data_IF_080307117747
#
_entry.id   IF_080307117747
#
_cell.length_a   1.000
_cell.length_b   1.000
_cell.length_c   1.000
_cell.angle_alpha   90.00
_cell.angle_beta   90.00
_cell.angle_gamma   90.00
#
_symmetry.space_group_name_H-M   'P 1'
#
loop_
_entity.id
_entity.type
_entity.pdbx_description
1 polymer ?
#
# COMPACT_ATOMS: atom_id res chain seq x y z
N UNK A 1 20.63 3.22 -17.27
CA UNK A 1 19.89 2.22 -17.24
C UNK A 1 18.96 2.94 -18.38
N UNK A 2 18.80 1.82 -19.06
CA UNK A 2 17.30 2.19 -20.17
C UNK A 2 16.37 1.33 -19.65
N UNK A 3 15.13 2.07 -20.04
CA UNK A 3 13.75 1.77 -19.84
C UNK A 3 13.37 0.17 -19.63
N UNK A 4 14.06 -0.93 -20.82
CA UNK A 4 14.00 -1.98 -20.73
C UNK A 4 14.26 -2.83 -19.75
N UNK A 5 15.90 -2.26 -19.54
CA UNK A 5 16.87 -2.12 -17.99
C UNK A 5 16.17 -2.50 -16.91
N UNK A 6 15.64 -1.33 -16.64
CA UNK A 6 14.38 -0.80 -15.58
C UNK A 6 13.47 -1.40 -15.24
N UNK A 7 12.64 -1.88 -16.17
CA UNK A 7 11.67 -2.54 -16.19
C UNK A 7 12.23 -3.89 -15.66
N UNK A 8 12.67 -4.70 -16.21
CA UNK A 8 13.35 -6.34 -16.05
C UNK A 8 14.21 -6.37 -14.59
N UNK A 9 14.47 -5.53 -14.01
CA UNK A 9 15.28 -5.22 -12.92
C UNK A 9 14.94 -5.07 -11.55
N UNK A 10 13.30 -4.10 -11.82
CA UNK A 10 12.68 -3.73 -11.36
C UNK A 10 11.86 -4.66 -10.74
N UNK A 11 11.59 -5.43 -12.01
CA UNK A 11 9.98 -6.41 -11.98
C UNK A 11 8.73 -6.05 -11.98
N UNK A 12 8.85 -4.64 -12.67
CA UNK A 12 7.77 -4.03 -12.82
C UNK A 12 6.53 -4.93 -13.21
N UNK A 13 5.24 -4.07 -12.63
CA UNK A 13 3.95 -5.22 -13.05
C UNK A 13 3.42 -4.84 -14.14
N UNK A 14 2.94 -5.79 -14.41
CA UNK A 14 2.40 -5.68 -15.80
C UNK A 14 2.06 -4.73 -16.99
N UNK A 15 1.04 -4.16 -15.82
CA UNK A 15 0.48 -2.89 -16.34
C UNK A 15 1.72 -1.43 -16.25
N UNK A 16 2.46 -1.22 -15.66
CA UNK A 16 3.87 -0.61 -15.73
C UNK A 16 3.97 0.99 -16.70
N UNK A 17 3.54 0.13 -18.18
CA UNK A 17 3.84 1.43 -19.04
C UNK A 17 2.52 2.34 -18.73
N UNK A 18 1.12 1.69 -18.39
CA UNK A 18 0.09 2.63 -18.53
C UNK A 18 -0.01 3.27 -17.25
N UNK A 19 0.18 2.27 -15.95
CA UNK A 19 -0.48 2.75 -14.65
C UNK A 19 0.40 3.76 -13.70
N UNK A 20 1.74 3.32 -14.17
CA UNK A 20 3.07 3.50 -13.32
C UNK A 20 4.37 4.73 -14.28
N UNK A 21 4.56 4.11 -15.33
CA UNK A 21 5.53 5.12 -15.88
C UNK A 21 5.19 6.28 -16.04
N UNK A 22 4.05 7.16 -16.16
CA UNK A 22 3.76 8.03 -16.21
C UNK A 22 4.24 9.04 -14.93
N UNK A 23 3.98 8.32 -13.73
CA UNK A 23 4.63 8.86 -12.43
C UNK A 23 6.17 8.85 -12.10
N UNK A 24 6.73 8.03 -13.08
CA UNK A 24 8.01 7.78 -12.71
C UNK A 24 8.92 8.26 -13.91
N UNK A 25 8.50 8.98 -14.92
CA UNK A 25 8.90 9.66 -15.73
C UNK A 25 8.91 11.21 -15.44
N UNK A 26 7.61 11.84 -14.45
CA UNK A 26 7.40 12.80 -14.16
C UNK A 26 8.21 13.36 -12.71
N UNK A 27 8.69 12.24 -12.05
CA UNK A 27 9.52 11.93 -10.97
C UNK A 27 10.91 12.82 -11.54
N UNK A 28 11.44 11.77 -12.37
CA UNK A 28 12.89 11.63 -12.87
C UNK A 28 13.09 13.33 -13.50
N UNK A 29 12.41 13.65 -14.22
CA UNK A 29 11.94 14.91 -15.11
C UNK A 29 12.20 16.07 -14.30
N UNK A 30 11.21 15.76 -13.03
CA UNK A 30 11.44 17.13 -12.33
C UNK A 30 12.49 16.66 -11.01
N UNK A 31 13.34 15.93 -10.98
CA UNK A 31 14.50 15.70 -9.61
C UNK A 31 13.47 15.16 -8.95
N UNK A 32 12.58 14.63 -8.61
CA UNK A 32 11.84 14.30 -7.37
C UNK A 32 12.43 13.13 -6.86
N UNK A 33 12.89 12.60 -5.43
CA UNK A 33 13.09 11.89 -4.98
C UNK A 33 12.24 10.54 -5.20
N UNK A 34 12.51 9.18 -5.92
CA UNK A 34 11.57 7.88 -5.65
C UNK A 34 11.80 7.13 -4.51
N UNK A 35 11.16 6.71 -4.06
CA UNK A 35 11.40 5.78 -2.56
C UNK A 35 10.99 4.30 -3.15
N UNK A 36 11.65 3.37 -2.74
CA UNK A 36 10.77 1.97 -3.31
C UNK A 36 10.43 1.25 -1.70
N UNK A 37 9.21 2.32 -1.19
CA UNK A 37 8.40 2.07 0.38
C UNK A 37 8.37 0.52 1.02
N UNK A 38 8.35 -0.42 -0.31
CA UNK A 38 8.02 -2.06 0.46
C UNK A 38 8.96 -2.49 0.66
N UNK A 39 8.69 -2.79 2.29
CA UNK A 39 9.21 -4.40 2.39
C UNK A 39 9.50 -5.30 1.15
N UNK A 40 11.09 -5.76 1.01
CA UNK A 40 11.47 -6.82 -0.11
C UNK A 40 10.56 -8.24 0.25
N UNK A 41 10.29 -8.55 -1.31
CA UNK A 41 9.39 -9.77 -1.16
C UNK A 41 9.54 -11.07 -0.37
N UNK A 42 11.14 -11.32 -0.33
CA UNK A 42 11.74 -12.67 0.22
C UNK A 42 11.44 -12.51 1.58
N UNK A 43 11.52 -11.62 1.92
CA UNK A 43 11.05 -11.52 4.07
C UNK A 43 10.05 -11.23 4.13
N UNK A 44 8.93 -10.70 3.21
CA UNK A 44 7.34 -10.57 3.42
C UNK A 44 7.25 -12.09 3.42
N UNK A 45 7.33 -12.80 2.50
CA UNK A 45 7.56 -13.95 1.88
C UNK A 45 7.82 -15.42 3.36
N UNK A 46 9.05 -14.85 3.92
CA UNK A 46 9.71 -15.22 5.11
C UNK A 46 8.43 -15.13 6.22
N UNK A 47 7.96 -13.96 6.66
CA UNK A 47 7.18 -13.55 7.56
C UNK A 47 5.73 -14.24 7.55
N UNK A 48 5.15 -14.86 6.10
CA UNK A 48 4.59 -15.50 6.02
C UNK A 48 4.42 -17.46 6.44
N UNK A 49 5.65 -17.61 6.66
CA UNK A 49 5.98 -18.99 6.48
C UNK A 49 6.44 -18.99 8.04
N UNK A 50 6.91 -18.28 8.39
CA UNK A 50 7.50 -18.28 10.39
C UNK A 50 6.71 -17.77 11.12
N UNK A 51 5.98 -16.84 10.91
CA UNK A 51 5.24 -15.80 11.73
C UNK A 51 5.80 -14.20 11.93
N UNK A 52 5.30 -13.40 12.55
CA UNK A 52 5.43 -12.23 13.01
C UNK A 52 6.71 -12.45 13.80
N UNK A 53 6.33 -12.77 14.59
CA UNK A 53 7.29 -13.09 16.40
C UNK A 53 8.48 -13.69 15.97
N UNK A 54 8.53 -14.80 14.92
CA UNK A 54 10.21 -15.35 14.54
C UNK A 54 11.00 -15.43 13.56
N UNK A 55 10.20 -14.26 12.49
CA UNK A 55 11.03 -13.27 11.43
C UNK A 55 12.32 -13.06 11.88
N UNK A 56 12.18 -12.72 12.97
CA UNK A 56 14.17 -12.26 13.13
C UNK A 56 14.89 -13.13 13.40
N UNK A 57 14.61 -14.24 13.90
CA UNK A 57 15.78 -15.47 14.26
C UNK A 57 15.96 -15.98 12.84
N UNK A 58 15.23 -15.83 11.65
CA UNK A 58 16.06 -16.32 10.57
C UNK A 58 16.32 -15.45 9.36
N UNK A 59 16.63 -14.03 9.96
CA UNK A 59 17.24 -12.81 9.04
C UNK A 59 19.03 -12.84 9.77
N UNK A 60 19.49 -12.35 8.65
CA UNK A 60 20.93 -12.06 8.55
C UNK A 60 20.98 -10.42 8.88
N UNK A 61 21.98 -10.18 9.71
CA UNK A 61 21.99 -8.43 10.38
C UNK A 61 22.06 -7.86 9.38
N UNK A 62 22.25 -7.61 8.27
CA UNK A 62 22.08 -6.93 6.70
C UNK A 62 21.29 -7.16 6.55
N UNK A 63 19.98 -7.84 6.63
CA UNK A 63 18.74 -7.57 6.16
C UNK A 63 18.00 -6.64 6.81
N UNK A 64 18.21 -6.60 8.30
CA UNK A 64 17.46 -5.13 9.04
C UNK A 64 17.17 -4.66 8.19
N UNK A 65 18.00 -3.87 7.81
CA UNK A 65 18.35 -2.44 7.22
C UNK A 65 17.29 -1.87 6.04
N UNK A 66 16.98 -3.63 5.85
CA UNK A 66 15.38 -3.73 4.63
C UNK A 66 13.93 -3.23 5.15
N UNK A 67 14.27 -3.49 6.71
CA UNK A 67 12.93 -4.08 6.96
C UNK A 67 12.43 -2.96 8.37
N UNK A 68 11.36 -2.68 8.60
CA UNK A 68 11.10 -1.82 9.67
C UNK A 68 11.35 -2.81 10.91
N UNK A 69 11.18 -1.35 12.26
CA UNK A 69 11.85 -2.11 13.61
C UNK A 69 10.47 -3.70 13.39
N UNK A 70 11.71 -4.68 13.92
CA UNK A 70 10.88 -5.84 14.40
C UNK A 70 10.71 -6.22 16.00
N UNK A 71 9.62 -7.31 16.01
CA UNK A 71 8.29 -7.50 15.99
C UNK A 71 7.75 -6.33 15.59
N UNK A 72 6.80 -6.05 14.16
CA UNK A 72 6.04 -4.71 13.73
C UNK A 72 5.24 -5.23 14.90
N UNK A 73 3.51 -4.17 14.35
CA UNK A 73 2.55 -4.48 15.13
C UNK A 73 1.89 -5.28 14.82
N UNK A 74 1.04 -5.87 15.93
CA UNK A 74 0.31 -6.98 15.18
C UNK A 74 -0.87 -6.42 14.53
N UNK A 75 -1.51 -6.84 13.31
CA UNK A 75 -2.60 -6.60 12.96
C UNK A 75 -3.90 -6.41 13.99
N UNK A 76 -4.77 -5.21 13.72
CA UNK A 76 -5.98 -4.81 14.71
C UNK A 76 -7.01 -5.95 14.17
N UNK A 77 -7.98 -5.72 14.67
CA UNK A 77 -9.29 -6.50 14.73
C UNK A 77 -10.09 -6.14 13.36
N UNK A 78 -10.33 -4.76 13.02
CA UNK A 78 -10.96 -3.99 12.07
C UNK A 78 -9.77 -4.69 10.69
N UNK A 79 -8.44 -4.15 10.61
CA UNK A 79 -7.67 -4.80 9.54
C UNK A 79 -7.58 -6.20 9.49
N UNK A 80 -7.70 -7.12 10.45
CA UNK A 80 -7.97 -8.61 10.39
C UNK A 80 -8.88 -9.33 9.63
N UNK A 81 -10.43 -8.47 10.08
CA UNK A 81 -11.55 -8.53 9.52
C UNK A 81 -11.74 -8.15 8.04
N UNK A 82 -10.68 -6.84 7.99
CA UNK A 82 -11.17 -6.45 6.42
C UNK A 82 -10.28 -7.86 5.44
N UNK A 83 -9.31 -8.01 5.61
CA UNK A 83 -8.29 -9.52 5.12
C UNK A 83 -9.37 -10.56 5.08
N UNK A 84 -9.79 -11.03 6.25
CA UNK A 84 -10.68 -12.24 5.76
C UNK A 84 -11.76 -11.55 4.80
N UNK A 85 -12.70 -10.09 4.78
CA UNK A 85 -13.70 -10.70 3.52
C UNK A 85 -13.10 -10.77 2.66
N UNK A 86 -11.89 -9.79 2.14
CA UNK A 86 -11.51 -9.56 0.63
C UNK A 86 -10.65 -11.54 0.70
N UNK A 87 -10.31 -11.99 1.53
CA UNK A 87 -9.55 -13.43 1.09
C UNK A 87 -11.33 -14.26 0.69
N UNK A 88 -12.07 -14.26 1.37
CA UNK A 88 -13.37 -14.75 0.85
C UNK A 88 -14.10 -14.70 -0.48
N UNK A 89 -13.91 -13.45 -0.59
CA UNK A 89 -14.60 -13.00 -1.90
C UNK A 89 -14.05 -13.81 -3.46
N UNK A 90 -12.26 -13.93 -2.98
CA UNK A 90 -11.30 -14.48 -3.85
C UNK A 90 -11.78 -16.07 -3.93
N UNK A 91 -12.67 -16.64 -3.49
CA UNK A 91 -13.35 -17.61 -3.32
C UNK A 91 -12.00 -18.90 -3.07
N UNK A 92 -11.18 -18.15 -1.81
CA UNK A 92 -9.92 -18.88 -1.13
C UNK A 92 -10.51 -19.36 0.35
N UNK A 93 -10.72 -20.20 0.30
CA UNK A 93 -10.83 -21.04 2.04
C UNK A 93 -9.50 -21.29 2.27
N UNK A 94 -8.21 -20.95 2.76
CA UNK A 94 -7.08 -20.96 3.56
C UNK A 94 -7.10 -21.78 4.47
N UNK A 95 -6.54 -22.64 5.29
CA UNK A 95 -6.46 -23.20 6.62
C UNK A 95 -6.13 -21.46 7.30
N UNK A 96 -6.57 -22.27 8.45
CA UNK A 96 -6.34 -20.54 9.54
C UNK A 96 -5.01 -20.81 10.09
N UNK A 97 -3.92 -21.15 10.13
CA UNK A 97 -2.40 -21.03 9.58
C UNK A 97 -2.11 -20.54 8.70
N UNK A 98 -2.65 -20.56 7.06
CA UNK A 98 -2.24 -20.36 6.23
C UNK A 98 -3.29 -18.87 6.05
N UNK A 99 -3.80 -18.37 6.96
CA UNK A 99 -4.48 -17.25 6.75
C UNK A 99 -3.72 -16.29 7.47
N UNK A 100 -3.47 -16.76 8.85
CA UNK A 100 -2.51 -16.10 9.55
C UNK A 100 -1.52 -15.69 8.96
N UNK A 101 -0.24 -16.53 8.30
CA UNK A 101 0.67 -16.27 7.81
C UNK A 101 0.47 -14.70 6.54
N UNK A 102 -0.68 -15.33 5.93
CA UNK A 102 -0.89 -14.46 4.45
C UNK A 102 -0.92 -12.78 5.71
N UNK A 103 -1.86 -12.83 6.51
CA UNK A 103 -2.04 -11.67 7.52
C UNK A 103 -0.70 -10.95 8.25
N UNK A 104 0.24 -11.94 8.75
CA UNK A 104 1.47 -11.48 9.01
C UNK A 104 2.24 -10.93 7.88
N UNK A 105 2.79 -11.38 6.83
CA UNK A 105 2.91 -11.12 5.21
C UNK A 105 2.38 -9.19 5.35
N UNK A 106 0.37 -9.64 5.00
CA UNK A 106 0.52 -8.17 4.41
C UNK A 106 0.34 -6.94 5.20
N UNK A 107 0.67 -7.25 6.77
CA UNK A 107 0.78 -6.33 7.61
C UNK A 107 2.50 -5.68 7.87
N UNK A 108 3.62 -6.86 7.28
CA UNK A 108 4.61 -6.16 7.15
C UNK A 108 4.89 -5.67 5.64
N UNK A 109 3.95 -5.98 4.81
CA UNK A 109 4.29 -4.55 3.48
C UNK A 109 3.83 -2.98 4.26
N UNK A 110 2.81 -3.54 4.90
CA UNK A 110 1.99 -1.96 5.34
C UNK A 110 3.72 -1.18 6.46
N UNK A 111 3.93 -2.48 7.49
CA UNK A 111 4.74 -1.46 8.11
C UNK A 111 5.93 -1.02 7.30
N UNK A 112 6.80 -1.82 6.31
CA UNK A 112 7.73 -1.46 5.74
C UNK A 112 7.27 -0.44 4.95
N UNK A 113 6.24 -0.09 4.64
CA UNK A 113 5.40 1.04 3.94
C UNK A 113 5.40 2.28 4.77
N UNK A 114 4.87 1.73 5.66
CA UNK A 114 4.73 3.16 6.72
C UNK A 114 6.50 3.31 7.38
N UNK A 115 7.29 2.69 7.83
CA UNK A 115 8.58 2.83 8.53
C UNK A 115 9.39 3.70 7.11
N UNK A 116 9.31 3.19 5.50
CA UNK A 116 9.92 3.87 4.79
C UNK A 116 9.62 5.29 4.69
N UNK A 117 8.07 5.90 4.86
CA UNK A 117 7.75 7.26 4.74
C UNK A 117 8.46 8.36 6.21
N UNK A 118 8.05 6.76 7.81
CA UNK A 118 8.62 7.83 8.81
C UNK A 118 10.28 7.80 8.89
N UNK A 119 10.93 7.35 8.36
CA UNK A 119 12.54 7.27 7.70
C UNK A 119 12.75 8.54 6.71
N UNK A 120 11.90 9.38 5.82
CA UNK A 120 11.97 10.46 5.21
C UNK A 120 12.07 11.55 6.34
N UNK A 121 10.90 11.62 7.21
CA UNK A 121 10.90 12.83 8.26
C UNK A 121 12.00 12.58 9.09
N UNK A 122 12.43 11.47 9.84
CA UNK A 122 13.51 11.31 10.49
C UNK A 122 15.27 11.58 9.64
N UNK A 123 15.10 11.39 8.62
CA UNK A 123 16.44 11.73 7.61
C UNK A 123 16.88 13.59 7.72
N UNK A 124 15.07 14.11 7.69
CA UNK A 124 14.93 15.18 7.04
C UNK A 124 15.28 15.96 8.18
N UNK A 125 14.99 15.76 9.29
CA UNK A 125 15.24 16.46 10.47
C UNK A 125 16.32 16.64 11.14
N UNK A 126 17.52 15.45 10.90
CA UNK A 126 18.86 15.45 11.12
C UNK A 126 19.86 16.70 9.68
N UNK A 127 19.26 16.76 8.82
CA UNK A 127 19.52 17.80 7.70
C UNK A 127 19.43 19.43 8.14
N UNK A 128 20.19 20.06 8.06
CA UNK A 128 20.09 21.62 8.26
C UNK A 128 18.92 22.18 7.29
N UNK A 129 18.60 21.90 6.48
CA UNK A 129 17.82 22.34 5.57
C UNK A 129 16.50 22.67 6.20
N UNK A 130 15.76 23.99 6.69
CA UNK A 130 14.46 24.20 6.57
C UNK A 130 13.32 23.96 6.30
N UNK A 131 13.57 22.92 5.05
CA UNK A 131 12.32 22.48 4.19
C UNK A 131 11.51 21.21 5.32
N UNK A 132 10.40 21.27 5.67
CA UNK A 132 10.00 19.67 5.95
C UNK A 132 10.04 19.12 4.54
N UNK A 133 9.98 17.90 4.41
CA UNK A 133 9.59 17.14 3.49
C UNK A 133 8.10 16.91 3.33
N UNK A 134 7.73 16.85 1.61
CA UNK A 134 6.08 16.56 1.68
C UNK A 134 6.28 15.13 0.82
N UNK A 135 6.04 14.15 1.56
CA UNK A 135 5.77 12.62 0.86
C UNK A 135 4.88 12.74 0.23
N UNK A 136 4.84 12.29 -1.32
CA UNK A 136 3.37 11.77 -1.73
C UNK A 136 3.49 9.95 -2.01
N UNK A 137 2.40 9.08 -1.34
CA UNK A 137 2.59 7.70 -1.67
C UNK A 137 1.62 7.50 -2.32
N UNK A 138 2.20 6.20 -3.47
CA UNK A 138 0.72 5.89 -3.90
C UNK A 138 0.95 4.18 -4.05
N UNK A 139 0.02 3.63 -3.54
CA UNK A 139 -0.05 2.27 -2.93
C UNK A 139 -1.41 1.90 -3.57
N UNK A 140 -1.57 0.43 -3.50
CA UNK A 140 -2.78 -0.28 -3.86
C UNK A 140 -4.18 -0.06 -2.26
N UNK A 141 -5.34 0.30 -2.88
CA UNK A 141 -6.06 1.30 -1.80
C UNK A 141 -6.18 0.08 -0.64
N UNK A 142 -6.55 -0.98 -0.33
CA UNK A 142 -6.09 -2.22 0.55
C UNK A 142 -5.45 -1.78 1.59
N UNK A 143 -4.26 -1.18 1.20
CA UNK A 143 -3.36 -0.55 1.99
C UNK A 143 -3.68 0.68 3.10
N UNK A 144 -4.58 1.34 3.03
CA UNK A 144 -4.61 3.25 2.74
C UNK A 144 -6.14 3.07 3.41
N UNK A 145 -7.27 2.53 2.67
CA UNK A 145 -8.78 2.56 3.22
C UNK A 145 -9.07 2.28 4.50
N UNK A 146 -9.93 3.06 5.03
CA UNK A 146 -10.26 3.15 6.33
C UNK A 146 -9.53 3.54 7.50
N UNK A 147 -8.27 4.06 6.99
CA UNK A 147 -7.42 4.66 7.40
C UNK A 147 -6.59 3.18 8.56
N UNK A 148 -6.31 1.90 8.13
CA UNK A 148 -5.84 0.96 7.92
C UNK A 148 -4.64 0.53 7.54
N UNK A 149 -4.27 -0.33 7.99
CA UNK A 149 -2.85 -0.77 7.54
C UNK A 149 -1.63 -0.08 7.81
N UNK A 150 -1.19 0.65 6.53
CA UNK A 150 0.18 1.69 6.68
C UNK A 150 -0.56 2.85 7.59
N UNK A 151 -1.77 3.10 7.77
CA UNK A 151 -2.08 4.19 8.85
C UNK A 151 -1.81 3.75 10.26
N UNK A 152 -2.19 2.35 10.43
CA UNK A 152 -1.89 2.06 11.61
C UNK A 152 -0.51 1.59 12.48
N UNK A 153 0.35 1.73 11.42
CA UNK A 153 1.77 1.37 11.51
C UNK A 153 2.33 2.90 11.37
N UNK A 154 1.63 3.69 10.60
CA UNK A 154 2.36 4.79 10.72
C UNK A 154 2.17 5.81 11.96
N UNK A 155 0.77 5.65 12.74
CA UNK A 155 0.66 6.20 13.89
C UNK A 155 1.07 5.64 15.16
N UNK A 156 1.68 4.36 14.94
CA UNK A 156 3.34 4.14 15.86
C UNK A 156 4.20 4.89 15.45
N UNK A 157 4.85 4.78 14.23
CA UNK A 157 6.40 5.32 14.06
C UNK A 157 5.82 6.68 13.92
N UNK A 158 5.00 7.50 13.81
CA UNK A 158 4.66 8.88 13.35
C UNK A 158 3.74 9.44 13.83
N UNK A 159 2.92 9.51 15.40
CA UNK A 159 1.94 9.72 15.52
C UNK A 159 1.28 11.03 15.19
N UNK A 160 2.12 12.01 15.14
CA UNK A 160 1.66 13.36 15.15
C UNK A 160 1.82 14.14 13.47
N UNK A 161 2.24 12.48 12.57
CA UNK A 161 2.01 13.18 11.34
C UNK A 161 1.09 13.43 10.46
N UNK A 162 0.41 14.91 9.87
CA UNK A 162 -0.27 15.10 9.27
C UNK A 162 -0.58 14.42 7.88
N UNK A 163 -1.76 14.00 7.42
CA UNK A 163 -1.80 12.87 6.62
C UNK A 163 -2.79 13.15 5.79
N UNK A 164 -2.90 12.73 4.65
CA UNK A 164 -4.52 13.21 3.82
C UNK A 164 -4.45 11.78 3.00
N UNK A 165 -5.51 10.92 2.78
CA UNK A 165 -5.83 9.81 2.48
C UNK A 165 -6.52 10.00 0.94
N UNK A 166 -6.40 10.01 -0.02
CA UNK A 166 -7.05 9.83 -1.57
C UNK A 166 -7.44 8.22 -1.93
N UNK A 167 -8.78 7.97 -1.87
CA UNK A 167 -8.58 6.60 -2.51
C UNK A 167 -9.73 7.09 -3.94
N UNK A 168 -8.72 6.50 -4.87
CA UNK A 168 -9.47 6.46 -6.37
C UNK A 168 -10.38 5.03 -6.23
N UNK A 169 -11.35 4.66 -6.86
CA UNK A 169 -12.88 3.56 -6.43
C UNK A 169 -13.03 4.01 -8.20
N UNK A 170 -13.24 2.60 -8.61
CA UNK A 170 -13.97 2.59 -9.75
C UNK A 170 -15.66 2.27 -9.48
N UNK A 171 -16.16 2.89 -10.40
CA UNK A 171 -17.64 2.63 -9.85
C UNK A 171 -17.79 1.16 -10.19
N UNK A 172 -19.15 0.22 -10.19
CA UNK A 172 -19.44 -0.95 -10.50
C UNK A 172 -20.35 -0.24 -11.44
N UNK A 173 -20.52 -1.48 -12.91
CA UNK A 173 -21.24 -1.33 -13.49
C UNK A 173 -22.46 -2.30 -13.50
N UNK A 174 -23.10 -0.88 -12.88
CA UNK A 174 -24.68 -1.65 -12.55
C UNK A 174 -25.55 -2.04 -13.70
N UNK A 175 -26.23 -2.90 -14.13
CA UNK A 175 -26.90 -4.06 -14.89
C UNK A 175 -27.00 -2.87 -16.17
N UNK A 176 -27.00 -3.27 -16.98
CA UNK A 176 -27.35 -2.32 -18.29
C UNK A 176 -28.52 -1.40 -18.72
N UNK A 177 -28.00 -0.42 -18.02
CA UNK A 177 -29.17 0.64 -18.38
C UNK A 177 -29.68 0.62 -19.97
N UNK A 178 -31.09 0.81 -20.63
CA UNK A 178 -30.51 0.91 -21.98
C UNK A 178 -30.44 1.93 -22.25
N UNK A 179 -30.48 3.30 -21.98
CA UNK A 179 -30.09 4.51 -22.39
C UNK A 179 -28.45 4.08 -22.16
N UNK A 180 -28.32 5.46 -23.84
CA UNK A 180 -26.87 5.72 -23.96
C UNK A 180 -26.15 6.88 -24.04
N UNK A 181 -26.68 6.75 -22.50
CA UNK A 181 -25.78 7.79 -21.68
C UNK A 181 -25.06 7.35 -20.50
N UNK A 182 -24.10 6.68 -20.83
CA UNK A 182 -22.99 5.98 -20.14
C UNK A 182 -22.41 7.12 -18.46
N UNK A 183 -22.70 8.04 -18.53
CA UNK A 183 -22.82 9.43 -17.56
C UNK A 183 -23.22 8.81 -16.03
N UNK A 184 -24.45 8.19 -16.45
CA UNK A 184 -25.37 7.81 -15.08
C UNK A 184 -25.21 6.84 -14.08
N UNK A 185 -23.56 6.39 -13.96
CA UNK A 185 -23.36 5.51 -12.76
C UNK A 185 -21.90 5.76 -12.07
N UNK A 186 -21.52 6.99 -12.66
CA UNK A 186 -20.53 7.74 -11.50
C UNK A 186 -21.15 8.63 -10.55
N UNK A 187 -22.14 7.79 -9.00
CA UNK A 187 -22.35 7.71 -8.14
C UNK A 187 -21.47 7.49 -6.96
N UNK A 188 -21.79 8.14 -5.84
CA UNK A 188 -20.72 8.69 -4.89
C UNK A 188 -21.96 7.41 -3.94
N UNK A 189 -21.75 6.90 -3.13
CA UNK A 189 -22.69 6.02 -2.60
C UNK A 189 -21.90 5.73 -1.18
N UNK A 190 -22.74 6.29 -0.16
CA UNK A 190 -22.16 6.95 1.31
C UNK A 190 -21.73 5.75 2.22
N UNK A 191 -22.58 4.69 1.66
CA UNK A 191 -22.38 3.17 2.46
C UNK A 191 -20.93 2.29 2.39
N UNK A 192 -20.72 2.45 0.60
CA UNK A 192 -19.51 2.24 0.32
C UNK A 192 -17.95 2.72 0.25
N UNK A 193 -18.46 4.50 0.30
CA UNK A 193 -17.02 5.12 -0.29
C UNK A 193 -17.00 6.00 1.05
N UNK A 194 -17.97 6.01 1.95
CA UNK A 194 -18.10 7.34 2.97
C UNK A 194 -17.04 6.93 4.16
N UNK A 195 -16.30 5.73 4.29
CA UNK A 195 -15.36 5.55 5.09
C UNK A 195 -13.75 5.63 4.64
N UNK A 196 -13.95 5.27 3.08
CA UNK A 196 -12.58 4.72 2.56
C UNK A 196 -11.40 5.69 2.52
N UNK A 197 -11.52 7.04 2.57
CA UNK A 197 -10.46 7.58 2.85
C UNK A 197 -11.10 9.52 3.52
N UNK A 198 -10.38 10.01 3.56
CA UNK A 198 -10.39 12.05 3.88
C UNK A 198 -10.91 12.06 1.99
N UNK A 199 -10.51 11.94 1.36
CA UNK A 199 -11.01 11.93 -0.10
C UNK A 199 -11.85 11.08 -0.40
N UNK A 200 -12.34 10.21 -1.38
CA UNK A 200 -12.64 9.59 -2.88
C UNK A 200 -13.14 9.97 -4.07
N UNK A 201 -11.93 9.48 -4.94
CA UNK A 201 -12.44 9.72 -6.22
C UNK A 201 -13.21 8.64 -7.43
N UNK A 202 -14.28 8.84 -7.19
CA UNK A 202 -15.12 7.51 -7.94
C UNK A 202 -14.69 8.13 -9.53
N UNK A 203 -14.40 6.57 -9.98
CA UNK A 203 -13.97 6.75 -11.59
C UNK A 203 -14.58 6.08 -12.44
N UNK A 204 -15.06 5.70 -14.03
CA UNK A 204 -15.36 4.68 -14.61
C UNK A 204 -14.84 3.04 -14.68
N UNK A 205 -15.27 2.41 -14.73
CA UNK A 205 -14.91 1.25 -14.28
C UNK A 205 -14.08 0.86 -15.25
N UNK A 206 -12.60 0.51 -15.33
CA UNK A 206 -12.07 0.27 -16.15
C UNK A 206 -12.34 -0.83 -17.59
N UNK A 207 -11.95 -0.23 -18.80
CA UNK A 207 -12.29 -1.30 -19.84
C UNK A 207 -11.64 -2.69 -19.65
N UNK A 208 -12.14 -3.71 -19.17
CA UNK A 208 -11.89 -5.21 -19.47
C UNK A 208 -11.28 -5.95 -20.30
#
# INVERSE_FOLDING_TARGET
VTENQFVNLSRAPGNYTAAYRPLVEYAKENRIRVVASNAPRRYVSLARRVGRQNITDSLLPGALRLLPPLPYSPASEPYASKFQNVMRGLRSEPSYTASQGMLDAQSLWDAGMAYSIASIFTESATDSSSLKPFVFHVSGSFHVESNLGIHEHLSVYMPSLNRVTVVISPCEKTAPSSSKDAVQDLAFIAAKHGNLGDFVVVTPAPDT
#
